data_IF_837058303983
#
_entry.id   IF_837058303983
#
_cell.length_a   1.000
_cell.length_b   1.000
_cell.length_c   1.000
_cell.angle_alpha   90.00
_cell.angle_beta   90.00
_cell.angle_gamma   90.00
#
_symmetry.space_group_name_H-M   'P 1'
#
loop_
_entity.id
_entity.type
_entity.pdbx_description
1 polymer ?
#
# COMPACT_ATOMS: atom_id res chain seq x y z
N UNK A 1 16.75 -56.85 3.21
CA UNK A 1 15.69 -55.94 3.41
C UNK A 1 15.19 -56.01 1.24
N UNK A 2 13.86 -55.78 1.20
CA UNK A 2 13.20 -55.67 -0.27
C UNK A 2 13.18 -54.36 -0.16
N UNK A 3 13.52 -53.22 -1.21
CA UNK A 3 13.38 -52.09 -1.61
C UNK A 3 12.21 -52.35 -2.55
N UNK A 4 11.18 -52.23 -2.53
CA UNK A 4 9.74 -51.94 -3.32
C UNK A 4 10.10 -51.01 -4.04
N UNK A 5 10.51 -51.37 -5.36
CA UNK A 5 10.93 -49.95 -6.33
C UNK A 5 8.83 -49.38 -6.61
N UNK A 6 9.04 -48.27 -6.49
CA UNK A 6 7.57 -47.33 -7.13
C UNK A 6 7.23 -47.82 -8.51
N UNK A 7 6.42 -47.89 -8.83
CA UNK A 7 5.45 -48.30 -10.07
C UNK A 7 5.11 -47.40 -11.04
N UNK A 8 5.38 -47.78 -12.50
CA UNK A 8 5.64 -46.65 -13.38
C UNK A 8 4.36 -45.98 -13.31
N UNK A 9 2.98 -46.90 -13.02
CA UNK A 9 1.84 -45.60 -12.81
C UNK A 9 1.37 -45.15 -11.54
N UNK A 10 2.34 -45.13 -10.47
CA UNK A 10 2.29 -44.81 -9.99
C UNK A 10 2.97 -43.07 -9.54
N UNK A 11 4.05 -43.32 -10.48
CA UNK A 11 4.53 -41.72 -11.15
C UNK A 11 3.55 -41.10 -12.12
N UNK A 12 3.16 -41.75 -12.73
CA UNK A 12 1.93 -40.70 -13.75
C UNK A 12 1.00 -40.15 -13.21
N UNK A 13 0.37 -41.34 -12.27
CA UNK A 13 -0.45 -40.69 -11.36
C UNK A 13 -0.22 -39.38 -10.63
N UNK A 14 1.02 -39.24 -10.12
CA UNK A 14 1.62 -37.90 -9.53
C UNK A 14 1.42 -37.26 -10.21
N UNK A 15 2.22 -37.55 -11.50
CA UNK A 15 2.42 -35.95 -12.25
C UNK A 15 1.15 -35.66 -12.72
N UNK A 16 0.56 -36.45 -12.90
CA UNK A 16 -1.01 -36.06 -13.83
C UNK A 16 -2.09 -35.09 -12.46
N UNK A 17 -2.14 -35.27 -11.02
CA UNK A 17 -2.72 -34.86 -10.38
C UNK A 17 -1.39 -33.56 -9.84
N UNK A 18 -0.55 -33.53 -10.32
CA UNK A 18 0.45 -32.28 -10.16
C UNK A 18 0.10 -31.27 -11.18
N UNK A 19 -0.48 -31.43 -12.35
CA UNK A 19 -0.77 -30.79 -13.30
C UNK A 19 -1.72 -30.46 -13.32
N UNK A 20 -2.93 -31.15 -13.07
CA UNK A 20 -4.24 -30.33 -12.78
C UNK A 20 -4.30 -29.40 -11.71
N UNK A 21 -3.46 -29.57 -10.73
CA UNK A 21 -3.32 -28.58 -9.21
C UNK A 21 -2.32 -27.39 -10.27
N UNK A 22 -1.31 -27.60 -10.90
CA UNK A 22 -0.44 -26.15 -11.02
C UNK A 22 -1.83 -25.78 -12.20
N UNK A 23 -2.17 -26.18 -12.89
CA UNK A 23 -3.45 -25.29 -13.52
C UNK A 23 -4.26 -24.52 -13.30
N UNK A 24 -5.36 -25.36 -12.11
CA UNK A 24 -5.78 -24.13 -11.47
C UNK A 24 -5.37 -23.23 -10.32
N UNK A 25 -4.06 -23.73 -9.91
CA UNK A 25 -3.15 -22.30 -9.06
C UNK A 25 -2.75 -21.38 -10.10
N UNK A 26 -2.26 -21.83 -10.88
CA UNK A 26 -1.51 -20.17 -11.81
C UNK A 26 -2.45 -19.29 -11.94
N UNK A 27 -3.71 -19.14 -12.30
CA UNK A 27 -4.17 -17.97 -12.36
C UNK A 27 -4.76 -17.25 -11.43
N UNK A 28 -4.58 -17.87 -10.40
CA UNK A 28 -5.19 -16.99 -9.51
C UNK A 28 -3.55 -16.30 -8.29
N UNK A 29 -2.76 -16.82 -8.79
CA UNK A 29 -1.72 -16.61 -8.69
C UNK A 29 -0.70 -14.96 -8.81
N UNK A 30 -1.16 -14.93 -10.87
CA UNK A 30 -0.65 -14.12 -11.38
C UNK A 30 -1.08 -11.90 -10.71
N UNK A 31 -3.04 -12.32 -9.97
CA UNK A 31 -3.02 -10.95 -9.44
C UNK A 31 -3.06 -10.67 -8.32
N UNK A 32 -2.45 -11.45 -7.25
CA UNK A 32 -2.52 -11.60 -5.98
C UNK A 32 -1.65 -10.23 -5.28
N UNK A 33 -0.32 -9.98 -5.96
CA UNK A 33 0.65 -9.53 -5.81
C UNK A 33 0.60 -7.86 -6.11
N UNK A 34 -0.62 -7.45 -7.37
CA UNK A 34 -1.13 -6.43 -7.58
C UNK A 34 -2.71 -5.75 -6.63
N UNK A 35 -3.43 -6.77 -6.00
CA UNK A 35 -3.98 -6.57 -5.25
C UNK A 35 -3.75 -6.48 -3.39
N UNK A 36 -2.55 -7.09 -3.03
CA UNK A 36 -1.60 -7.00 -2.03
C UNK A 36 -1.04 -5.05 -2.00
N UNK A 37 -0.32 -5.12 -3.02
CA UNK A 37 0.57 -3.71 -3.25
C UNK A 37 -1.17 -2.45 -2.86
N UNK A 38 -2.14 -2.40 -3.58
CA UNK A 38 -3.57 -2.33 -3.18
C UNK A 38 -3.99 -1.76 -2.22
N UNK A 39 -4.07 -3.03 -1.66
CA UNK A 39 -4.46 -3.03 -0.18
C UNK A 39 -3.17 -2.73 0.85
N UNK A 40 -1.89 -2.15 0.79
CA UNK A 40 -1.23 -1.97 1.28
C UNK A 40 -1.44 -0.24 1.08
N UNK A 41 -1.56 0.07 0.25
CA UNK A 41 -1.44 1.73 -0.21
C UNK A 41 -2.93 2.21 0.62
N UNK A 42 -3.89 1.10 0.61
CA UNK A 42 -5.21 1.88 1.27
C UNK A 42 -4.69 1.83 2.65
N UNK A 43 -4.59 0.79 2.79
CA UNK A 43 -4.02 0.56 4.71
C UNK A 43 -3.34 1.86 4.93
N UNK A 44 -2.07 2.62 3.89
CA UNK A 44 -1.14 3.40 4.53
C UNK A 44 -2.16 4.58 4.50
N UNK A 45 -2.89 4.97 3.33
CA UNK A 45 -3.81 6.18 3.41
C UNK A 45 -4.87 6.56 4.61
N UNK A 46 -5.33 5.03 4.91
CA UNK A 46 -5.84 4.74 6.43
C UNK A 46 -4.88 4.92 7.65
N UNK A 47 -3.95 4.73 7.88
CA UNK A 47 -2.61 5.06 8.41
C UNK A 47 -3.01 6.55 8.48
N UNK A 48 -2.97 7.04 7.72
CA UNK A 48 -2.55 8.67 8.04
C UNK A 48 -3.72 9.48 7.81
N UNK A 49 -4.71 8.84 8.01
CA UNK A 49 -6.42 9.84 8.56
C UNK A 49 -6.55 9.44 10.14
N UNK A 50 -6.20 8.22 10.58
CA UNK A 50 -6.36 7.55 11.52
C UNK A 50 -5.39 8.23 12.93
N UNK A 51 -4.25 8.40 12.05
CA UNK A 51 -2.97 8.39 13.48
C UNK A 51 -2.14 9.77 12.83
N UNK A 52 -1.78 10.20 12.16
CA UNK A 52 -1.21 11.19 11.50
C UNK A 52 -1.31 12.34 10.84
N UNK A 53 -2.55 12.05 10.61
CA UNK A 53 -3.35 13.24 10.30
C UNK A 53 -3.88 14.12 12.29
N UNK A 54 -4.49 13.11 12.69
CA UNK A 54 -4.88 13.92 14.23
C UNK A 54 -3.88 14.08 14.64
N UNK A 55 -2.92 13.44 15.24
CA UNK A 55 -1.68 14.06 15.46
C UNK A 55 -1.43 15.25 15.17
N UNK A 56 -0.94 15.31 14.23
CA UNK A 56 0.03 16.59 13.20
C UNK A 56 -1.40 17.86 13.60
N UNK A 57 -2.34 17.04 13.40
CA UNK A 57 -3.23 18.54 14.12
C UNK A 57 -3.81 18.94 15.08
N UNK A 58 -3.34 17.74 16.25
CA UNK A 58 -3.51 18.47 17.90
C UNK A 58 -1.96 19.37 17.90
N UNK A 59 -1.03 18.97 17.58
CA UNK A 59 0.23 19.88 17.55
C UNK A 59 0.26 21.04 17.19
N UNK A 60 -0.30 21.03 15.71
CA UNK A 60 -0.70 22.62 15.01
C UNK A 60 -1.55 23.30 15.93
N UNK A 61 -2.68 23.14 16.64
CA UNK A 61 -3.33 23.51 17.27
C UNK A 61 -2.25 24.21 18.18
N UNK A 62 -1.94 23.01 19.11
CA UNK A 62 -0.98 23.62 20.42
C UNK A 62 0.20 24.62 20.34
N UNK A 63 0.65 24.67 18.87
CA UNK A 63 2.02 25.58 18.09
C UNK A 63 1.09 26.69 17.97
N UNK A 64 -0.62 26.85 17.90
CA UNK A 64 -0.84 28.12 17.28
C UNK A 64 -1.24 28.38 15.70
N UNK A 65 -0.56 27.57 14.77
CA UNK A 65 -0.78 27.17 13.20
C UNK A 65 -2.22 26.87 12.87
N UNK A 66 -3.22 27.26 14.22
CA UNK A 66 -4.54 27.23 13.07
C UNK A 66 -5.02 25.36 12.44
N UNK A 67 -4.40 24.26 13.41
CA UNK A 67 -4.82 23.00 12.55
C UNK A 67 -4.17 22.89 11.00
N UNK A 68 -3.05 23.58 10.64
CA UNK A 68 -2.77 23.55 9.27
C UNK A 68 -1.55 22.66 9.58
N UNK A 69 -1.13 22.05 8.65
CA UNK A 69 -0.11 21.27 8.65
C UNK A 69 0.67 21.24 7.28
N UNK A 70 0.25 21.75 6.48
CA UNK A 70 0.97 22.40 4.75
C UNK A 70 2.29 22.78 5.21
N UNK A 71 2.34 23.89 6.00
CA UNK A 71 3.10 24.69 5.89
C UNK A 71 4.34 24.00 6.77
N UNK A 72 4.39 23.41 8.28
CA UNK A 72 4.96 23.33 8.95
C UNK A 72 5.25 21.88 9.72
N UNK A 73 4.75 21.02 8.82
CA UNK A 73 4.94 19.23 9.33
C UNK A 73 5.32 19.05 8.26
N UNK A 74 4.64 19.25 6.58
CA UNK A 74 4.57 18.50 4.89
C UNK A 74 6.16 17.93 4.80
N UNK A 75 7.12 18.70 5.21
CA UNK A 75 8.25 18.23 4.91
C UNK A 75 9.09 17.41 5.65
N UNK A 76 8.56 17.01 6.87
CA UNK A 76 9.49 15.47 7.37
C UNK A 76 8.15 14.91 8.00
N UNK A 77 7.27 14.74 6.63
CA UNK A 77 6.12 14.19 7.27
C UNK A 77 6.74 12.20 7.40
N UNK A 78 7.53 11.44 6.42
CA UNK A 78 8.22 10.73 6.81
C UNK A 78 8.70 10.35 8.01
N UNK A 79 8.86 11.05 9.17
CA UNK A 79 9.36 10.89 10.56
C UNK A 79 8.12 10.43 11.67
N UNK A 80 7.02 10.01 11.02
CA UNK A 80 5.63 10.05 11.63
C UNK A 80 5.06 8.99 10.95
N UNK A 81 5.46 8.41 9.84
CA UNK A 81 4.77 6.99 9.45
C UNK A 81 5.99 6.81 8.58
N UNK A 82 6.20 5.50 8.27
CA UNK A 82 6.47 4.57 7.21
C UNK A 82 5.91 4.17 6.06
N UNK A 83 6.95 5.24 5.18
CA UNK A 83 6.15 5.54 3.63
C UNK A 83 6.49 4.17 2.63
N UNK A 84 5.22 3.42 2.60
CA UNK A 84 5.61 1.86 1.52
C UNK A 84 6.88 2.20 0.28
N UNK A 85 7.07 1.58 -0.18
CA UNK A 85 8.78 1.49 -1.52
C UNK A 85 7.76 2.02 -2.22
N UNK A 86 6.63 1.80 -2.79
CA UNK A 86 5.76 1.78 -3.95
C UNK A 86 5.12 3.54 -3.83
N UNK A 87 4.78 4.19 -3.09
CA UNK A 87 4.85 5.50 -2.50
C UNK A 87 6.02 6.53 -2.35
N UNK A 88 5.96 7.66 -3.71
CA UNK A 88 6.82 8.53 -3.61
C UNK A 88 6.29 9.99 -3.38
N UNK A 89 6.46 10.76 -2.06
CA UNK A 89 6.21 12.13 -1.74
C UNK A 89 6.92 13.40 -3.13
N UNK A 90 5.68 14.09 -2.96
CA UNK A 90 6.03 14.66 -4.07
C UNK A 90 7.05 15.80 -3.57
N UNK A 91 7.64 16.35 -4.01
CA UNK A 91 8.71 17.07 -4.11
C UNK A 91 7.89 18.54 -3.45
N UNK A 92 8.59 19.48 -2.62
CA UNK A 92 8.18 20.74 -2.00
C UNK A 92 7.20 20.41 -0.89
N UNK A 93 6.85 21.37 0.00
CA UNK A 93 6.06 21.70 0.89
C UNK A 93 4.74 21.21 0.63
N UNK A 94 4.35 19.78 -0.31
CA UNK A 94 3.47 18.92 -0.20
C UNK A 94 3.51 17.56 0.61
N UNK A 95 2.10 17.56 0.92
CA UNK A 95 1.90 15.96 1.68
C UNK A 95 1.40 14.95 0.70
N UNK A 96 1.48 15.56 -0.35
CA UNK A 96 0.91 14.77 -1.67
C UNK A 96 1.45 13.78 -1.66
N UNK A 97 1.60 12.41 -2.12
CA UNK A 97 2.21 11.19 -2.65
C UNK A 97 1.60 10.80 -3.88
N UNK A 98 2.59 10.22 -4.66
CA UNK A 98 2.44 10.13 -6.24
C UNK A 98 3.07 7.89 -6.08
N UNK A 99 1.69 7.43 -6.58
CA UNK A 99 2.15 6.21 -7.15
C UNK A 99 2.60 6.29 -8.46
N UNK A 100 3.48 5.62 -8.83
CA UNK A 100 4.06 5.42 -10.11
C UNK A 100 4.68 4.13 -9.75
N UNK A 101 4.04 3.09 -10.34
CA UNK A 101 4.50 1.55 -10.25
C UNK A 101 5.11 1.17 -11.82
N UNK A 102 5.82 1.57 -12.34
CA UNK A 102 6.05 1.05 -13.92
C UNK A 102 5.78 -0.38 -14.05
N UNK A 103 6.22 -1.35 -12.48
CA UNK A 103 6.06 -2.80 -12.72
C UNK A 103 4.90 -3.33 -12.38
N UNK A 104 4.01 -2.36 -12.71
CA UNK A 104 2.42 -3.17 -11.85
C UNK A 104 1.26 -2.30 -13.05
N UNK A 105 1.80 -1.48 -13.37
CA UNK A 105 0.24 -0.67 -14.13
C UNK A 105 -0.27 0.15 -12.99
N UNK A 106 0.20 -0.37 -11.69
CA UNK A 106 -0.50 0.94 -10.82
C UNK A 106 -0.10 2.00 -10.57
N UNK A 107 -0.78 3.46 -11.11
CA UNK A 107 -0.83 5.11 -10.84
C UNK A 107 -1.63 5.09 -10.50
N UNK A 108 -1.27 6.29 -9.45
CA UNK A 108 -2.12 7.22 -8.74
C UNK A 108 -1.57 8.06 -8.00
N UNK A 109 -2.46 8.97 -7.56
CA UNK A 109 -2.21 10.00 -5.88
C UNK A 109 -2.51 9.81 -4.71
N UNK A 110 -2.37 10.69 -4.05
CA UNK A 110 -2.64 10.48 -2.64
C UNK A 110 -2.71 12.17 -2.56
N UNK A 111 -4.14 12.57 -2.55
CA UNK A 111 -4.24 14.17 -2.22
C UNK A 111 -4.09 14.67 -0.81
N UNK A 112 -3.39 15.94 -0.29
CA UNK A 112 -3.79 15.89 0.84
C UNK A 112 -4.40 16.70 1.05
N UNK A 113 -5.74 17.21 1.63
CA UNK A 113 -6.50 17.99 2.04
C UNK A 113 -6.16 18.65 3.57
N UNK A 114 -5.59 19.88 3.61
CA UNK A 114 -4.95 20.94 4.76
C UNK A 114 -6.04 20.86 5.93
N UNK A 115 -5.64 20.84 7.30
CA UNK A 115 -6.51 21.07 8.64
C UNK A 115 -6.93 22.52 8.83
N UNK A 116 -7.87 23.11 9.18
CA UNK A 116 -7.92 24.37 9.92
C UNK A 116 -8.15 23.99 11.37
N UNK A 117 -8.93 25.12 11.79
CA UNK A 117 -9.08 25.25 13.49
C UNK A 117 -9.87 24.33 13.94
N UNK A 118 -11.20 23.90 12.98
CA UNK A 118 -12.39 23.20 13.19
C UNK A 118 -12.28 21.73 12.54
N UNK A 119 -11.71 21.99 11.30
CA UNK A 119 -11.64 20.76 10.20
C UNK A 119 -10.12 19.96 10.67
N UNK A 120 -10.49 18.57 10.33
CA UNK A 120 -8.87 18.08 10.79
C UNK A 120 -8.42 17.70 8.85
N UNK A 121 -7.79 17.52 8.99
CA UNK A 121 -6.83 17.07 7.56
C UNK A 121 -7.57 15.54 6.98
N UNK A 122 -7.16 15.51 6.12
CA UNK A 122 -6.99 14.42 5.26
C UNK A 122 -6.76 13.90 3.85
N UNK A 123 -6.36 12.92 3.81
CA UNK A 123 -5.88 12.25 2.59
C UNK A 123 -7.02 11.31 1.73
N UNK A 124 -7.18 11.82 0.96
CA UNK A 124 -7.64 11.15 -0.33
C UNK A 124 -7.04 9.88 -0.97
N UNK A 125 -7.32 9.22 -1.77
CA UNK A 125 -6.72 8.17 -2.61
C UNK A 125 -7.28 8.09 -4.08
N UNK A 126 -6.73 8.39 -5.06
CA UNK A 126 -7.19 8.19 -6.18
C UNK A 126 -6.28 7.25 -7.06
N UNK A 127 -6.52 6.37 -7.50
CA UNK A 127 -5.89 5.46 -8.18
C UNK A 127 -6.63 5.44 -9.95
N UNK A 128 -5.81 5.24 -10.20
CA UNK A 128 -6.11 5.31 -12.02
C UNK A 128 -5.84 3.83 -12.26
N UNK A 129 -6.31 3.19 -12.37
CA UNK A 129 -6.49 1.56 -13.22
C UNK A 129 -6.43 1.69 -14.54
#
# INVERSE_FOLDING_TARGET
MRRGGFTMIELIFVIVILGILAAVALPKFIGVGEQARTAKIKAFVGTLNRTVGPTLWSKSIAEGHNGQIRNYYCRDLAKYTDIPDEVRKMRGNRCDFRINNQKTGLSGVITFTDGNATDSPRWDLNISS
#
